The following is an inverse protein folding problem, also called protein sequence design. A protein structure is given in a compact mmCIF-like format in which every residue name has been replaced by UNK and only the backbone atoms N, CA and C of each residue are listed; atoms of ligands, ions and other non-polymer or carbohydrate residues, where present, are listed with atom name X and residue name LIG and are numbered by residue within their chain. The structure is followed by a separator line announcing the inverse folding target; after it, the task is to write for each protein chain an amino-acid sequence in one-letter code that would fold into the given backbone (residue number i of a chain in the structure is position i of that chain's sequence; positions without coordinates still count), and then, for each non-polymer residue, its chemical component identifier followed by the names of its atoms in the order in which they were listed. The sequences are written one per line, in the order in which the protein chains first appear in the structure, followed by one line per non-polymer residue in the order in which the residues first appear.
data_IF_306054748842
#
_entry.id   IF_306054748842
#
_cell.length_a   1.000
_cell.length_b   1.000
_cell.length_c   1.000
_cell.angle_alpha   90.00
_cell.angle_beta   90.00
_cell.angle_gamma   90.00
#
_symmetry.space_group_name_H-M   'P 1'
#
loop_
_entity.id
_entity.type
_entity.pdbx_description
1 polymer ?
#
# COMPACT_ATOMS: atom_id res chain seq x y z
N UNK A 1 32.98 3.13 -11.13
CA UNK A 1 32.09 4.01 -11.63
C UNK A 1 31.49 5.26 -11.15
N UNK A 2 31.95 6.39 -11.55
CA UNK A 2 31.31 7.71 -11.05
C UNK A 2 29.79 7.65 -11.64
N UNK A 3 29.05 7.96 -10.50
CA UNK A 3 27.46 8.06 -11.05
C UNK A 3 27.40 9.25 -11.43
N UNK A 4 26.74 10.05 -12.55
CA UNK A 4 26.08 10.83 -12.82
C UNK A 4 25.00 11.21 -12.36
N UNK A 5 25.02 12.14 -11.51
CA UNK A 5 24.14 12.87 -10.22
C UNK A 5 23.41 13.16 -11.64
N UNK A 6 21.96 12.26 -11.12
CA UNK A 6 20.60 13.21 -12.21
C UNK A 6 20.58 14.55 -12.05
N UNK A 7 20.43 15.43 -12.90
CA UNK A 7 20.53 17.13 -12.45
C UNK A 7 19.89 17.54 -11.65
N UNK A 8 18.78 17.07 -11.26
CA UNK A 8 17.97 18.21 -10.92
C UNK A 8 17.08 17.46 -9.59
N UNK A 9 17.46 17.66 -8.40
CA UNK A 9 16.72 17.71 -6.96
C UNK A 9 14.92 18.24 -7.16
N UNK A 10 14.08 17.76 -6.84
CA UNK A 10 12.75 18.29 -6.50
C UNK A 10 12.51 18.42 -5.06
N UNK A 11 12.66 19.94 -5.03
CA UNK A 11 11.79 20.50 -3.38
C UNK A 11 10.52 20.61 -3.51
N UNK A 12 9.47 20.11 -2.58
CA UNK A 12 8.47 20.49 -2.83
C UNK A 12 8.57 21.10 -0.92
N UNK A 13 8.07 22.36 -1.21
CA UNK A 13 7.63 23.41 0.20
C UNK A 13 6.45 24.37 0.05
N UNK A 14 5.52 23.50 0.41
CA UNK A 14 3.80 23.51 0.08
C UNK A 14 3.42 23.53 1.21
N UNK A 15 3.65 24.87 2.49
CA UNK A 15 2.65 24.46 3.70
C UNK A 15 0.83 24.79 3.20
N UNK A 16 0.42 25.01 2.08
CA UNK A 16 -0.55 24.75 1.87
C UNK A 16 -1.41 23.64 0.98
N UNK A 17 -0.74 22.44 0.84
CA UNK A 17 -0.58 21.55 -0.42
C UNK A 17 -1.54 20.63 0.48
N UNK A 18 -2.76 20.26 0.28
CA UNK A 18 -3.72 19.49 1.19
C UNK A 18 -3.88 17.80 0.01
N UNK A 19 -3.31 18.18 -1.26
CA UNK A 19 -3.16 16.64 -1.70
C UNK A 19 -2.01 16.86 -2.77
N UNK A 20 -1.43 15.86 -2.66
CA UNK A 20 -0.46 15.39 -3.37
C UNK A 20 -0.34 13.73 -3.90
N UNK A 21 -0.12 14.10 -5.49
CA UNK A 21 -0.32 13.17 -6.89
C UNK A 21 1.09 13.16 -6.74
N UNK A 22 2.43 11.72 -6.52
CA UNK A 22 3.31 11.99 -6.86
C UNK A 22 3.53 10.73 -7.87
N UNK A 23 3.67 10.88 -9.17
CA UNK A 23 4.10 9.56 -10.25
C UNK A 23 5.06 9.82 -10.76
N UNK A 24 6.48 8.76 -10.41
CA UNK A 24 8.04 9.11 -11.30
C UNK A 24 8.90 8.29 -10.08
N UNK A 25 9.63 8.50 -10.75
CA UNK A 25 11.23 7.88 -10.13
C UNK A 25 11.28 8.96 -8.70
N UNK A 26 11.78 7.85 -7.75
CA UNK A 26 12.16 8.33 -6.20
C UNK A 26 13.72 8.52 -6.22
N UNK A 27 14.01 9.59 -6.96
CA UNK A 27 15.66 9.74 -6.65
C UNK A 27 16.06 11.14 -5.88
N UNK A 28 16.01 12.19 -6.21
CA UNK A 28 16.26 13.04 -5.05
C UNK A 28 15.19 14.18 -4.84
N UNK A 29 13.87 13.78 -3.92
CA UNK A 29 13.03 14.33 -3.96
C UNK A 29 13.08 14.65 -2.64
N UNK A 30 12.90 15.38 -1.96
CA UNK A 30 12.82 16.10 -1.13
C UNK A 30 11.07 17.15 -0.43
N UNK A 31 10.58 16.72 0.57
CA UNK A 31 9.25 17.05 1.22
C UNK A 31 9.87 17.97 2.40
N UNK A 32 9.35 19.71 2.20
CA UNK A 32 9.42 20.59 2.94
C UNK A 32 7.84 20.80 3.82
N UNK A 33 7.84 21.20 4.97
CA UNK A 33 6.49 21.99 5.29
C UNK A 33 5.54 21.38 4.31
N UNK A 34 5.26 20.45 4.74
CA UNK A 34 3.74 20.03 4.06
C UNK A 34 2.89 19.72 5.19
N UNK A 35 2.48 20.61 6.30
CA UNK A 35 1.68 20.81 7.59
C UNK A 35 -0.20 20.78 7.37
N UNK A 36 -0.42 20.82 5.97
CA UNK A 36 -1.64 20.69 5.60
C UNK A 36 -1.75 19.85 4.70
N UNK A 37 -0.88 18.76 4.29
CA UNK A 37 -1.44 17.96 3.75
C UNK A 37 -2.03 16.52 4.26
N UNK A 38 -3.19 16.21 3.69
CA UNK A 38 -4.93 15.69 4.23
C UNK A 38 -4.39 14.41 3.20
N UNK A 39 -4.28 14.37 2.02
CA UNK A 39 -4.33 12.70 1.05
C UNK A 39 -2.85 13.04 -0.23
N UNK A 40 -2.81 12.02 0.14
CA UNK A 40 -1.57 11.23 -0.72
C UNK A 40 -2.06 10.34 -1.86
N UNK A 41 -1.42 10.35 -3.16
CA UNK A 41 -1.39 9.38 -3.99
C UNK A 41 -0.36 9.04 -4.23
N UNK A 42 0.47 7.89 -4.38
CA UNK A 42 1.88 7.63 -4.82
C UNK A 42 1.89 6.54 -5.68
N UNK A 43 2.56 6.66 -6.64
CA UNK A 43 2.80 6.23 -8.09
C UNK A 43 4.47 5.98 -8.02
N UNK A 44 4.81 5.12 -7.40
CA UNK A 44 6.16 4.80 -7.92
C UNK A 44 6.82 4.08 -9.34
N UNK A 45 7.26 5.04 -10.04
CA UNK A 45 7.41 4.44 -11.58
C UNK A 45 9.04 3.20 -11.42
N UNK A 46 9.18 2.13 -12.61
CA UNK A 46 9.94 1.54 -12.50
C UNK A 46 11.16 1.63 -13.64
N UNK A 47 12.17 1.44 -13.17
CA UNK A 47 13.27 2.01 -14.22
C UNK A 47 13.45 0.43 -14.65
N UNK A 48 12.95 -0.11 -15.07
CA UNK A 48 13.33 -1.71 -15.33
C UNK A 48 14.47 -1.87 -16.03
N UNK A 49 15.60 -0.80 -16.63
CA UNK A 49 16.92 -0.69 -16.84
C UNK A 49 17.75 -0.80 -15.35
N UNK A 50 17.13 -0.72 -14.07
CA UNK A 50 18.03 -0.55 -13.20
C UNK A 50 17.63 -1.80 -12.68
N UNK A 51 17.70 -3.17 -12.33
CA UNK A 51 17.55 -3.73 -11.63
C UNK A 51 18.29 -4.14 -10.53
N UNK A 52 19.59 -4.09 -10.21
CA UNK A 52 20.43 -4.29 -9.70
C UNK A 52 19.98 -3.62 -8.30
N UNK A 53 18.76 -2.35 -8.50
CA UNK A 53 18.49 -1.22 -7.28
C UNK A 53 17.24 -1.61 -6.56
N UNK A 54 16.58 -2.83 -6.87
CA UNK A 54 15.08 -2.98 -5.96
C UNK A 54 15.60 -3.07 -4.38
N UNK A 55 16.43 -3.92 -4.32
CA UNK A 55 17.00 -4.39 -2.74
C UNK A 55 16.74 -3.16 -1.42
N UNK A 56 17.48 -1.95 -1.89
CA UNK A 56 17.44 -0.31 -1.48
C UNK A 56 16.63 0.32 -1.61
N UNK A 57 15.42 0.26 -3.44
CA UNK A 57 14.50 1.16 -3.55
C UNK A 57 13.66 0.86 -2.70
N UNK A 58 13.10 -0.10 -2.05
CA UNK A 58 11.92 -0.36 -0.57
C UNK A 58 11.98 0.57 0.40
N UNK A 59 13.19 0.41 0.82
CA UNK A 59 13.60 1.76 2.01
C UNK A 59 13.69 2.79 1.88
N UNK A 60 13.73 3.27 0.55
CA UNK A 60 13.61 4.62 0.25
C UNK A 60 12.03 5.12 0.00
N UNK A 61 10.91 4.07 -0.92
CA UNK A 61 10.07 4.38 -0.77
C UNK A 61 9.44 4.36 0.25
N UNK A 62 9.62 3.77 1.37
CA UNK A 62 9.32 3.32 2.98
C UNK A 62 9.30 5.14 3.49
N UNK A 63 10.91 5.58 3.32
CA UNK A 63 10.98 7.19 3.93
C UNK A 63 10.99 8.36 3.49
N UNK A 64 9.98 8.15 2.01
CA UNK A 64 9.37 8.88 1.52
C UNK A 64 7.54 9.11 1.51
N UNK A 65 7.00 8.00 1.99
CA UNK A 65 5.78 7.55 2.20
C UNK A 65 5.90 7.93 4.15
N UNK A 66 6.87 7.58 4.79
CA UNK A 66 6.94 8.44 6.01
C UNK A 66 7.33 9.85 5.83
N UNK A 67 7.93 10.47 5.51
CA UNK A 67 7.89 12.10 5.15
C UNK A 67 6.71 13.04 4.78
N UNK A 68 5.46 12.21 4.61
CA UNK A 68 4.25 12.98 4.11
C UNK A 68 3.33 12.94 5.86
N UNK A 69 4.23 12.37 6.47
CA UNK A 69 3.14 12.90 8.16
C UNK A 69 2.12 12.60 7.77
N UNK A 70 1.41 13.49 8.84
CA UNK A 70 0.38 13.23 9.84
C UNK A 70 -1.05 13.17 8.74
N UNK A 71 -0.93 12.38 7.08
CA UNK A 71 -2.15 12.57 6.74
C UNK A 71 -2.84 11.41 7.06
N UNK A 72 -5.04 11.79 6.49
CA UNK A 72 -5.70 11.43 6.53
C UNK A 72 -6.20 10.21 5.73
N UNK A 73 -5.43 10.09 4.52
CA UNK A 73 -5.89 9.26 3.33
C UNK A 73 -4.38 9.33 2.38
N UNK A 74 -4.02 7.65 2.31
CA UNK A 74 -3.01 7.26 1.32
C UNK A 74 -3.19 6.00 0.29
N UNK A 75 -2.99 6.26 -1.03
CA UNK A 75 -3.47 5.79 -2.17
C UNK A 75 -2.24 5.25 -2.82
N UNK A 76 -1.91 4.09 -2.55
CA UNK A 76 -0.67 3.26 -3.19
C UNK A 76 -0.67 2.18 -4.40
N UNK A 77 -0.19 2.72 -5.69
CA UNK A 77 -0.29 1.53 -6.60
C UNK A 77 0.75 0.53 -6.67
N UNK A 78 0.12 -0.59 -7.46
CA UNK A 78 1.06 -1.31 -7.93
C UNK A 78 2.48 -1.73 -7.54
N UNK A 79 2.70 -1.05 -8.64
CA UNK A 79 4.12 -0.48 -8.72
C UNK A 79 5.17 -0.26 -6.57
N UNK A 80 4.36 0.71 -6.51
CA UNK A 80 4.70 1.49 -5.05
C UNK A 80 4.65 -0.14 -3.82
N UNK A 81 3.72 -0.85 -4.10
CA UNK A 81 3.43 -2.35 -2.99
C UNK A 81 4.33 -3.03 -3.46
N UNK A 82 4.52 -3.18 -4.80
CA UNK A 82 5.78 -4.48 -4.49
C UNK A 82 6.95 -3.49 -4.50
N UNK A 83 7.53 -2.36 -4.67
CA UNK A 83 8.91 -2.10 -3.95
C UNK A 83 8.48 -2.14 -2.15
N UNK A 84 7.39 -1.51 -1.69
CA UNK A 84 7.35 -2.11 -0.57
C UNK A 84 7.76 -3.71 -0.18
N UNK A 85 7.31 -4.42 -0.77
CA UNK A 85 7.42 -6.10 -0.74
C UNK A 85 9.00 -6.18 -0.26
N UNK A 86 9.67 -5.46 -0.90
CA UNK A 86 11.21 -5.85 -1.30
C UNK A 86 12.03 -5.24 -0.34
N UNK A 87 11.18 -4.53 0.38
CA UNK A 87 12.26 -3.53 1.82
C UNK A 87 12.94 -4.74 2.35
N UNK A 88 14.16 -4.33 2.80
CA UNK A 88 15.26 -5.21 3.75
C UNK A 88 15.23 -4.64 4.61
N UNK A 89 14.79 -3.53 5.08
CA UNK A 89 14.24 -2.94 6.11
C UNK A 89 13.16 -1.82 6.30
N UNK A 90 12.63 -1.91 7.82
CA UNK A 90 11.28 -1.60 8.37
C UNK A 90 11.35 -0.62 9.11
N UNK A 91 11.19 0.91 9.51
CA UNK A 91 11.20 1.47 10.46
C UNK A 91 10.51 2.89 10.19
N UNK A 92 9.21 2.73 9.02
CA UNK A 92 8.63 3.82 9.03
C UNK A 92 8.00 4.46 10.30
N UNK A 93 7.65 5.71 10.37
CA UNK A 93 7.05 6.77 11.14
C UNK A 93 5.73 6.09 11.30
N UNK A 94 4.98 6.34 12.29
CA UNK A 94 3.37 5.69 13.04
C UNK A 94 2.20 7.19 12.23
N UNK A 95 1.39 6.49 11.34
CA UNK A 95 0.31 7.59 10.52
C UNK A 95 -0.72 7.47 11.95
N UNK A 96 -0.54 8.11 12.50
CA UNK A 96 -1.85 8.28 14.09
C UNK A 96 -2.80 8.68 12.89
N UNK A 97 -2.71 9.92 11.98
CA UNK A 97 -4.54 10.09 11.46
C UNK A 97 -4.69 9.75 10.16
N UNK A 98 -4.07 8.41 9.69
CA UNK A 98 -4.28 7.90 9.19
C UNK A 98 -5.84 6.84 9.20
N UNK A 99 -6.35 7.64 8.19
CA UNK A 99 -8.12 6.86 8.43
C UNK A 99 -8.41 6.20 7.42
N UNK A 100 -7.89 6.04 5.97
CA UNK A 100 -8.23 5.55 4.95
C UNK A 100 -6.57 5.09 4.39
N UNK A 101 -6.58 3.55 3.78
CA UNK A 101 -5.81 3.16 3.40
C UNK A 101 -6.32 2.57 1.52
N UNK A 102 -5.90 3.03 0.82
CA UNK A 102 -6.21 1.82 -0.53
C UNK A 102 -4.57 1.27 -1.47
N UNK A 103 -4.56 0.15 -1.35
CA UNK A 103 -3.68 -0.59 -1.83
C UNK A 103 -3.68 -1.87 -3.00
N UNK A 104 -2.89 -1.17 -4.16
CA UNK A 104 -3.02 -2.18 -5.14
C UNK A 104 -2.31 -3.40 -5.60
N UNK A 105 -2.83 -4.18 -6.07
CA UNK A 105 -1.26 -5.05 -6.48
C UNK A 105 -1.14 -6.83 -5.94
N UNK A 106 -0.50 -7.80 -6.65
CA UNK A 106 -0.52 -8.67 -6.19
C UNK A 106 0.23 -8.72 -4.76
N UNK A 107 1.69 -8.19 -4.36
CA UNK A 107 1.93 -8.30 -3.25
C UNK A 107 1.69 -7.39 -2.16
N UNK A 108 0.79 -7.24 -2.37
CA UNK A 108 -0.07 -6.31 -0.99
C UNK A 108 -0.40 -7.15 0.21
N UNK A 109 -0.32 -8.14 0.50
CA UNK A 109 -0.56 -9.48 0.99
C UNK A 109 0.51 -9.25 1.98
N UNK A 110 2.07 -9.27 1.44
CA UNK A 110 2.96 -8.94 2.44
C UNK A 110 3.32 -7.77 3.04
N UNK A 111 2.85 -6.90 2.29
CA UNK A 111 2.99 -5.30 2.73
C UNK A 111 2.13 -5.16 3.87
N UNK A 112 0.67 -5.28 3.34
CA UNK A 112 -0.79 -4.94 4.29
C UNK A 112 -0.30 -5.11 5.93
N UNK A 113 0.45 -6.15 6.45
CA UNK A 113 0.70 -6.60 8.19
C UNK A 113 1.41 -4.96 8.59
N UNK A 114 2.41 -5.16 7.58
CA UNK A 114 3.75 -3.77 8.16
C UNK A 114 2.76 -2.64 8.03
N UNK A 115 1.80 -2.18 6.80
CA UNK A 115 0.81 -1.01 7.19
C UNK A 115 0.16 -0.52 8.12
N UNK A 116 -0.65 -2.05 8.31
CA UNK A 116 -1.89 -2.08 9.57
C UNK A 116 -0.96 -2.08 10.75
N UNK A 117 0.27 -2.57 11.15
CA UNK A 117 1.68 -1.96 12.20
C UNK A 117 1.36 -0.64 12.35
N UNK A 118 1.76 0.42 11.32
CA UNK A 118 1.85 1.72 11.94
C UNK A 118 0.93 2.53 11.19
N UNK A 119 -0.36 2.16 10.72
CA UNK A 119 -1.58 2.64 10.66
C UNK A 119 -2.58 2.46 12.15
N UNK A 120 -2.44 2.38 13.22
CA UNK A 120 -3.00 2.51 14.56
C UNK A 120 -4.66 2.72 14.34
N UNK A 121 -4.83 3.56 13.56
CA UNK A 121 -6.31 4.31 13.78
C UNK A 121 -6.93 4.46 11.94
N UNK A 122 -6.48 3.08 11.69
CA UNK A 122 -7.32 2.99 10.20
C UNK A 122 -8.79 2.53 9.87
N UNK A 123 -9.48 3.16 9.78
CA UNK A 123 -11.04 2.90 9.71
C UNK A 123 -11.47 2.16 8.02
N UNK A 124 -11.02 2.43 6.87
CA UNK A 124 -11.29 2.40 5.99
C UNK A 124 -10.22 1.70 5.08
N UNK A 125 -10.17 0.10 4.73
CA UNK A 125 -9.11 -0.61 4.33
C UNK A 125 -9.31 -0.87 2.46
N UNK A 126 -9.33 -0.51 1.28
CA UNK A 126 -9.61 -0.81 0.41
C UNK A 126 -8.66 -1.71 -0.27
N UNK A 127 -8.82 -2.58 -0.57
CA UNK A 127 -7.90 -3.68 -1.49
C UNK A 127 -8.55 -3.48 -3.11
N UNK A 128 -7.58 -3.46 -4.12
CA UNK A 128 -7.89 -3.87 -5.35
C UNK A 128 -6.74 -4.26 -6.05
N UNK A 129 -7.68 -5.41 -6.59
CA UNK A 129 -7.00 -6.58 -7.28
C UNK A 129 -6.57 -5.91 -8.79
N UNK A 130 -5.73 -5.85 -8.94
CA UNK A 130 -4.90 -5.57 -10.49
C UNK A 130 -4.41 -7.06 -10.90
N UNK A 131 -4.42 -7.06 -12.36
CA UNK A 131 -4.35 -8.49 -12.91
C UNK A 131 -2.76 -7.61 -13.94
N UNK A 132 -2.01 -7.91 -13.42
CA UNK A 132 -0.83 -7.40 -13.88
C UNK A 132 0.60 -8.61 -13.79
N UNK A 133 1.03 -9.07 -15.10
CA UNK A 133 2.41 -10.01 -14.66
C UNK A 133 3.62 -9.29 -14.61
N UNK A 134 3.88 -8.81 -13.04
CA UNK A 134 5.32 -8.10 -12.93
C UNK A 134 6.04 -9.29 -12.42
N UNK A 135 6.62 -9.47 -12.01
CA UNK A 135 7.76 -10.21 -11.01
C UNK A 135 7.34 -10.09 -9.80
N UNK A 136 6.55 -10.74 -9.89
CA UNK A 136 5.91 -11.44 -8.23
C UNK A 136 7.41 -11.22 -7.39
N UNK A 137 7.11 -11.13 -6.41
CA UNK A 137 8.04 -10.97 -4.75
C UNK A 137 8.24 -12.68 -5.51
N UNK A 138 9.73 -12.55 -5.21
CA UNK A 138 10.75 -14.12 -5.36
C UNK A 138 10.10 -14.88 -4.21
N UNK A 139 9.22 -14.50 -3.23
CA UNK A 139 8.99 -15.02 -1.73
C UNK A 139 7.75 -15.27 -2.29
N UNK A 140 7.00 -15.70 -4.17
CA UNK A 140 5.63 -16.31 -3.95
C UNK A 140 5.60 -17.71 -3.91
N UNK A 141 6.67 -18.64 -3.47
CA UNK A 141 6.59 -20.29 -4.12
C UNK A 141 5.96 -20.64 -2.21
N UNK A 142 6.21 -20.12 -1.40
CA UNK A 142 5.95 -20.87 -0.13
C UNK A 142 5.52 -20.14 0.96
N UNK A 143 4.25 -19.02 0.55
CA UNK A 143 4.20 -17.76 1.36
C UNK A 143 2.74 -17.85 1.55
N UNK A 144 2.00 -18.85 2.80
CA UNK A 144 0.62 -18.54 2.68
C UNK A 144 0.37 -17.75 3.64
N UNK A 145 -0.94 -17.03 3.42
CA UNK A 145 -1.55 -16.00 4.08
C UNK A 145 -1.49 -15.93 6.10
N UNK A 146 -1.50 -17.50 6.05
CA UNK A 146 -0.89 -18.09 7.49
C UNK A 146 0.05 -17.43 8.12
N UNK A 147 1.14 -17.57 7.66
CA UNK A 147 2.72 -16.89 7.24
C UNK A 147 2.99 -15.28 7.76
N UNK A 148 2.07 -14.97 6.96
CA UNK A 148 2.62 -13.28 7.23
C UNK A 148 1.98 -12.42 8.21
N UNK A 149 0.98 -13.51 8.88
CA UNK A 149 0.42 -13.12 9.85
C UNK A 149 0.54 -13.64 11.19
N UNK A 150 1.58 -14.47 11.15
CA UNK A 150 2.26 -15.45 12.58
C UNK A 150 3.41 -15.07 12.93
N UNK A 151 4.34 -14.48 12.22
CA UNK A 151 5.54 -13.47 12.80
C UNK A 151 4.89 -13.09 13.84
N UNK A 152 5.11 -13.06 15.63
CA UNK A 152 5.00 -11.86 16.44
C UNK A 152 6.47 -11.45 16.49
N UNK A 153 6.49 -9.94 16.29
CA UNK A 153 5.10 -9.11 17.06
C UNK A 153 4.24 -8.61 16.05
N UNK A 154 3.91 -8.80 14.99
CA UNK A 154 2.83 -8.28 13.88
C UNK A 154 1.75 -8.88 14.40
N UNK A 155 1.38 -10.03 14.87
CA UNK A 155 0.24 -10.17 14.94
C UNK A 155 -0.53 -9.50 16.30
N UNK A 156 0.13 -8.74 17.84
CA UNK A 156 -0.66 -8.38 18.55
C UNK A 156 -1.27 -6.89 18.40
N UNK A 157 -0.57 -6.30 16.92
CA UNK A 157 -0.43 -4.91 16.62
C UNK A 157 -1.13 -4.84 15.15
N UNK A 158 -1.63 -5.28 14.78
CA UNK A 158 -2.74 -5.96 13.37
C UNK A 158 -3.53 -6.63 14.36
N UNK A 159 -3.41 -7.11 15.17
CA UNK A 159 -5.12 -7.85 15.99
C UNK A 159 -5.75 -6.18 16.79
N UNK A 160 -4.79 -5.65 16.69
CA UNK A 160 -5.39 -4.31 17.91
C UNK A 160 -6.20 -3.72 16.78
N UNK A 161 -5.47 -3.67 15.82
CA UNK A 161 -5.50 -2.47 14.67
C UNK A 161 -7.42 -3.05 13.97
N UNK A 162 -7.18 -4.43 13.64
CA UNK A 162 -8.30 -4.95 13.14
C UNK A 162 -9.51 -5.41 14.02
N UNK A 163 -9.09 -5.02 15.32
CA UNK A 163 -10.17 -5.60 16.25
C UNK A 163 -10.97 -4.00 16.55
N UNK A 164 -10.33 -3.13 16.97
CA UNK A 164 -10.48 -1.64 17.54
C UNK A 164 -10.83 -0.79 16.42
N UNK A 165 -9.97 -0.65 15.45
CA UNK A 165 -10.38 0.66 14.57
C UNK A 165 -10.63 0.45 13.24
N UNK A 166 -10.32 -0.73 12.66
CA UNK A 166 -10.88 -0.85 10.97
C UNK A 166 -12.94 -1.01 11.16
N UNK A 167 -13.17 -0.52 10.40
CA UNK A 167 -14.56 -0.63 10.47
C UNK A 167 -15.19 -0.99 8.73
N UNK A 168 -14.41 -0.67 7.85
CA UNK A 168 -14.73 -1.10 6.54
C UNK A 168 -13.65 -1.76 5.88
N UNK A 169 -13.53 -3.10 5.49
CA UNK A 169 -12.88 -3.53 4.52
C UNK A 169 -13.58 -3.69 3.00
N UNK A 170 -12.87 -2.78 2.21
CA UNK A 170 -13.68 -3.10 0.74
C UNK A 170 -12.17 -3.52 -0.33
N UNK A 171 -13.31 -4.60 -0.73
CA UNK A 171 -12.45 -5.50 -2.03
C UNK A 171 -13.00 -5.20 -3.81
N UNK A 172 -12.31 -4.45 -3.63
CA UNK A 172 -12.57 -4.04 -5.40
C UNK A 172 -11.64 -5.39 -6.57
N UNK A 173 -12.59 -5.70 -7.65
CA UNK A 173 -11.59 -6.72 -8.31
C UNK A 173 -12.04 -8.49 -7.20
N UNK A 174 -12.82 -8.99 -6.50
CA UNK A 174 -12.81 -9.65 -5.91
C UNK A 174 -13.62 -10.95 -6.77
N UNK A 175 -12.53 -11.89 -6.91
CA UNK A 175 -13.01 -13.48 -7.60
C UNK A 175 -13.46 -14.25 -7.15
N UNK A 176 -13.18 -14.29 -5.73
CA UNK A 176 -13.00 -15.40 -4.58
C UNK A 176 -12.02 -16.06 -4.83
N UNK A 177 -11.25 -15.79 -5.30
CA UNK A 177 -9.76 -16.68 -4.98
C UNK A 177 -9.43 -17.72 -3.92
N UNK A 178 -8.59 -18.64 -3.89
CA UNK A 178 -8.45 -19.05 -2.31
C UNK A 178 -7.79 -18.41 -1.40
N UNK A 179 -6.83 -17.62 -1.86
CA UNK A 179 -5.75 -16.79 -1.21
C UNK A 179 -6.83 -15.19 -1.03
N UNK A 180 -7.56 -15.10 -1.79
CA UNK A 180 -8.65 -13.85 -1.36
C UNK A 180 -9.47 -14.28 -0.03
N UNK A 181 -10.14 -15.29 -0.37
CA UNK A 181 -10.94 -16.08 0.50
C UNK A 181 -10.20 -16.43 2.00
N UNK A 182 -8.77 -16.62 2.13
CA UNK A 182 -8.18 -16.69 2.96
C UNK A 182 -8.11 -15.59 3.90
N UNK A 183 -7.82 -14.57 3.04
CA UNK A 183 -7.52 -13.07 3.52
C UNK A 183 -8.93 -12.80 4.40
N UNK A 184 -10.00 -12.25 3.81
CA UNK A 184 -11.08 -12.22 3.94
C UNK A 184 -11.54 -12.86 5.42
N UNK A 185 -11.63 -14.30 5.38
CA UNK A 185 -11.62 -15.19 6.35
C UNK A 185 -10.44 -15.10 7.96
N UNK A 186 -9.66 -14.38 7.32
CA UNK A 186 -8.41 -14.18 8.42
C UNK A 186 -8.85 -12.79 9.07
N UNK A 187 -9.39 -11.83 8.50
CA UNK A 187 -10.01 -11.04 8.62
C UNK A 187 -11.05 -10.59 9.27
N UNK A 188 -12.16 -11.67 8.99
CA UNK A 188 -13.44 -11.77 9.69
C UNK A 188 -13.59 -12.33 11.20
N UNK A 189 -12.53 -13.01 11.08
CA UNK A 189 -12.01 -13.74 12.41
C UNK A 189 -11.77 -12.90 13.28
N UNK A 190 -10.90 -12.08 13.14
CA UNK A 190 -10.63 -10.89 14.07
C UNK A 190 -11.15 -9.65 14.28
N UNK A 191 -12.03 -9.31 13.60
CA UNK A 191 -13.17 -8.11 13.40
C UNK A 191 -14.29 -8.51 14.50
N UNK A 192 -14.67 -7.11 15.26
CA UNK A 192 -15.74 -7.04 16.15
C UNK A 192 -16.99 -6.46 15.42
N UNK A 193 -16.93 -5.65 14.61
CA UNK A 193 -17.91 -5.16 13.76
C UNK A 193 -17.38 -4.77 11.97
N UNK A 194 -17.74 -5.41 11.48
CA UNK A 194 -17.26 -4.86 10.04
C UNK A 194 -18.04 -5.02 8.94
N UNK A 195 -18.12 -3.97 8.23
CA UNK A 195 -18.91 -3.89 6.60
C UNK A 195 -17.65 -4.64 5.69
N UNK A 196 -18.44 -5.60 5.18
CA UNK A 196 -17.74 -6.23 4.03
C UNK A 196 -18.56 -5.76 2.47
N UNK A 197 -17.98 -4.45 1.99
CA UNK A 197 -18.47 -4.04 0.32
C UNK A 197 -17.45 -4.71 -0.53
N UNK A 198 -18.16 -5.00 -1.27
CA UNK A 198 -17.56 -5.76 -3.01
C UNK A 198 -18.23 -5.14 -3.85
N UNK A 199 -17.35 -4.28 -4.95
CA UNK A 199 -17.96 -3.76 -6.45
C UNK A 199 -17.86 -5.35 -7.12
N UNK A 200 -18.82 -5.21 -7.98
CA UNK A 200 -18.99 -6.02 -8.94
C UNK A 200 -19.25 -5.19 -10.02
N UNK A 201 -18.27 -5.51 -11.06
CA UNK A 201 -18.50 -5.09 -12.40
C UNK A 201 -19.44 -5.23 -13.17
N UNK A 202 -20.01 -3.72 -13.53
CA UNK A 202 -21.28 -3.65 -14.27
C UNK A 202 -20.97 -4.28 -15.46
N UNK A 203 -21.67 -5.38 -15.84
CA UNK A 203 -21.92 -6.19 -17.62
C UNK A 203 -22.68 -5.05 -18.73
N UNK A 204 -21.67 -4.57 -19.24
CA UNK A 204 -22.89 -3.49 -19.97
C UNK A 204 -23.71 -4.43 -20.55
N UNK A 205 -25.09 -4.33 -20.56
CA UNK A 205 -25.98 -4.62 -21.26
C UNK A 205 -25.75 -4.64 -22.74
N UNK A 206 -26.03 -5.95 -23.38
CA UNK A 206 -26.13 -6.65 -24.23
C UNK A 206 -27.21 -5.71 -25.11
N UNK A 207 -26.98 -4.60 -25.92
CA UNK A 207 -28.10 -4.18 -26.88
C UNK A 207 -28.46 -5.47 -27.89
N UNK A 208 -29.47 -5.91 -27.65
CA UNK A 208 -30.50 -6.91 -28.95
C UNK A 208 -30.48 -5.97 -30.01
N UNK A 209 -30.20 -6.70 -31.26
CA UNK A 209 -30.26 -5.92 -31.96
C UNK A 209 -31.01 -6.99 -33.17
N UNK A 210 -32.03 -6.74 -32.91
CA UNK A 210 -33.21 -7.37 -33.96
C UNK A 210 -32.91 -7.44 -34.92
#
# INVERSE_FOLDING_TARGET
MKFDELPYKLEIKAPALEYLNFGGHLDSVLLEDLSNLVEAVIDIDVDLTKIDYYEHYGSRVWDFIGELGDIKSLHLSTNTTEFLCNASEFDPPTFHNLSFLKVKGPCMLHVLPHLLQVTPNLAVLLVEKEERNFFCCEKEESFTCDMIFYEEPLQQVVRKCLSTCLTTLHYEGFEGLKNELKLVKHFLKRAKSWILTRTVPLQPSSSVSH
#
